data_IF_635804820023
#
_entry.id   IF_635804820023
#
_cell.length_a   1.000
_cell.length_b   1.000
_cell.length_c   1.000
_cell.angle_alpha   90.00
_cell.angle_beta   90.00
_cell.angle_gamma   90.00
#
_symmetry.space_group_name_H-M   'P 1'
#
loop_
_entity.id
_entity.type
_entity.pdbx_description
1 polymer ?
#
# COMPACT_ATOMS: atom_id res chain seq x y z
N UNK A 1 22.99 17.05 -22.09
CA UNK A 1 22.10 16.61 -22.92
C UNK A 1 20.88 15.53 -22.15
N UNK A 2 19.73 15.73 -22.31
CA UNK A 2 18.60 15.25 -21.61
C UNK A 2 18.49 13.71 -20.58
N UNK A 3 18.58 13.66 -19.56
CA UNK A 3 18.44 12.54 -19.06
C UNK A 3 17.16 12.21 -19.23
N UNK A 4 16.08 11.27 -20.10
CA UNK A 4 14.84 10.94 -19.59
C UNK A 4 14.45 10.30 -19.05
N UNK A 5 13.88 10.99 -17.65
CA UNK A 5 13.44 10.32 -17.10
C UNK A 5 12.20 9.88 -17.22
N UNK A 6 11.89 8.54 -16.80
CA UNK A 6 10.72 7.62 -17.04
C UNK A 6 9.90 7.99 -16.36
N UNK A 7 8.81 8.60 -16.47
CA UNK A 7 7.55 8.86 -15.54
C UNK A 7 6.97 8.10 -15.28
N UNK A 8 7.13 7.39 -14.03
CA UNK A 8 7.05 6.06 -13.34
C UNK A 8 4.97 6.57 -12.88
N UNK A 9 4.11 6.16 -13.29
CA UNK A 9 2.75 5.96 -13.66
C UNK A 9 2.16 5.69 -12.22
N UNK A 10 1.84 5.95 -11.32
CA UNK A 10 1.35 5.60 -10.02
C UNK A 10 0.05 5.35 -10.68
N UNK A 11 -0.44 4.40 -10.44
CA UNK A 11 -2.22 4.19 -10.58
C UNK A 11 -2.65 3.44 -9.10
N UNK A 12 -3.93 4.50 -8.83
CA UNK A 12 -4.90 3.97 -7.50
C UNK A 12 -5.58 2.80 -7.84
N UNK A 13 -5.33 1.80 -6.99
CA UNK A 13 -6.51 0.66 -7.09
C UNK A 13 -7.59 1.13 -5.83
N UNK A 14 -8.53 1.01 -5.66
CA UNK A 14 -9.19 0.22 -4.64
C UNK A 14 -8.78 -1.68 -3.91
N UNK A 15 -9.04 -2.15 -3.51
CA UNK A 15 -8.32 -3.69 -3.02
C UNK A 15 -8.96 -4.31 -1.50
N UNK A 16 -9.30 -4.96 -1.64
CA UNK A 16 -9.73 -5.95 -0.26
C UNK A 16 -8.72 -6.25 0.52
N UNK A 17 -8.72 -5.98 2.04
CA UNK A 17 -7.10 -5.85 2.83
C UNK A 17 -7.72 -7.07 3.77
N UNK A 18 -6.70 -8.04 4.13
CA UNK A 18 -6.80 -8.65 5.66
C UNK A 18 -6.25 -7.84 6.75
N UNK A 19 -6.95 -7.36 7.06
CA UNK A 19 -6.43 -6.65 8.60
C UNK A 19 -6.25 -6.92 9.96
N UNK A 20 -4.93 -7.45 10.96
CA UNK A 20 -5.15 -7.10 12.39
C UNK A 20 -5.61 -5.79 13.12
N UNK A 21 -6.87 -5.90 13.90
CA UNK A 21 -7.45 -5.44 14.74
C UNK A 21 -6.48 -5.17 16.42
N UNK A 22 -6.01 -4.44 16.96
CA UNK A 22 -5.40 -4.99 18.00
C UNK A 22 -6.66 -4.05 19.02
N UNK A 23 -6.56 -4.50 20.69
CA UNK A 23 -8.08 -3.99 21.46
C UNK A 23 -7.26 -2.65 21.55
N UNK A 24 -6.08 -1.98 21.45
CA UNK A 24 -5.83 -0.78 21.37
C UNK A 24 -6.02 -0.09 20.31
N UNK A 25 -6.79 -0.42 19.17
CA UNK A 25 -7.34 0.15 18.11
C UNK A 25 -5.84 0.55 17.36
N UNK A 26 -4.98 -0.11 17.14
CA UNK A 26 -4.09 -0.04 16.35
C UNK A 26 -4.41 -1.11 15.15
N UNK A 27 -4.55 -0.52 13.83
CA UNK A 27 -4.85 -1.81 12.51
C UNK A 27 -3.92 -1.77 11.53
N UNK A 28 -3.26 -3.66 11.47
CA UNK A 28 -2.08 -3.18 10.43
C UNK A 28 -2.52 -4.58 9.45
N UNK A 29 -2.33 -4.29 8.72
CA UNK A 29 -2.76 -4.97 7.18
C UNK A 29 -1.46 -6.41 7.15
N UNK A 30 -2.14 -7.30 6.68
CA UNK A 30 -1.86 -8.52 6.69
C UNK A 30 -1.27 -9.16 5.40
N UNK A 31 -2.49 -9.18 4.52
CA UNK A 31 -2.56 -9.24 2.99
C UNK A 31 -3.61 -8.49 2.24
N UNK A 32 -3.59 -8.48 1.02
CA UNK A 32 -4.27 -7.59 0.07
C UNK A 32 -4.47 -9.06 -0.86
N UNK A 33 -5.95 -8.44 -1.16
CA UNK A 33 -6.67 -9.79 -2.48
C UNK A 33 -6.35 -8.86 -3.76
N UNK A 34 -5.62 -8.85 -4.84
CA UNK A 34 -4.98 -8.34 -5.96
C UNK A 34 -6.06 -8.62 -6.79
N UNK A 35 -6.46 -7.32 -7.06
CA UNK A 35 -8.49 -7.31 -7.94
C UNK A 35 -8.81 -7.32 -9.21
N UNK A 36 -7.42 -8.31 -10.00
CA UNK A 36 -7.24 -8.40 -11.14
C UNK A 36 -7.20 -10.29 -11.32
N UNK A 37 -6.39 -10.61 -10.57
CA UNK A 37 -6.85 -12.24 -10.24
C UNK A 37 -7.32 -12.64 -9.26
N UNK A 38 -7.76 -11.76 -8.49
CA UNK A 38 -7.81 -12.81 -7.03
C UNK A 38 -7.63 -13.69 -6.26
N UNK A 39 -5.97 -12.94 -5.83
CA UNK A 39 -4.86 -13.69 -5.54
C UNK A 39 -4.78 -13.01 -4.36
N UNK A 40 -4.53 -14.00 -3.05
CA UNK A 40 -3.82 -13.15 -1.86
C UNK A 40 -2.51 -13.08 -1.80
N UNK A 41 -1.92 -11.81 -1.56
CA UNK A 41 -0.44 -11.28 -1.56
C UNK A 41 -0.69 -10.85 0.53
N UNK A 42 0.03 -12.05 0.91
CA UNK A 42 0.60 -11.57 2.54
C UNK A 42 1.99 -10.67 2.19
N UNK A 43 1.40 -9.67 3.17
CA UNK A 43 2.52 -8.62 3.64
C UNK A 43 3.35 -9.12 4.24
N UNK A 44 4.91 -8.82 3.39
CA UNK A 44 5.55 -9.16 4.48
C UNK A 44 6.12 -8.48 5.63
N UNK A 45 5.86 -7.06 5.70
CA UNK A 45 6.56 -6.08 6.38
C UNK A 45 5.34 -4.86 6.24
N UNK A 46 5.28 -4.39 7.27
CA UNK A 46 4.64 -2.93 7.52
C UNK A 46 5.88 -2.10 8.06
N UNK A 47 6.29 -1.15 7.01
CA UNK A 47 7.76 -0.29 6.65
C UNK A 47 7.60 1.18 7.65
N UNK A 48 6.46 1.69 7.46
CA UNK A 48 6.05 2.86 7.95
C UNK A 48 4.54 3.19 8.29
N UNK A 49 4.28 3.72 9.20
CA UNK A 49 2.33 4.00 8.98
C UNK A 49 2.12 5.47 9.35
N UNK A 50 1.89 6.30 9.05
CA UNK A 50 1.49 7.60 9.30
C UNK A 50 0.11 8.13 8.49
N UNK A 51 -0.36 9.42 9.46
CA UNK A 51 -1.05 10.11 8.32
C UNK A 51 -0.58 10.37 7.33
N UNK A 52 -0.94 10.99 6.08
CA UNK A 52 -0.62 11.17 4.73
C UNK A 52 -1.59 11.52 3.98
N UNK A 53 -1.61 13.11 3.03
CA UNK A 53 -2.04 12.90 1.89
C UNK A 53 -1.58 12.30 0.91
N UNK A 54 -2.34 11.74 -0.21
CA UNK A 54 -2.09 11.17 -1.05
C UNK A 54 -1.78 11.80 -2.72
N UNK A 55 -0.61 12.60 -2.60
CA UNK A 55 0.26 13.27 -3.27
C UNK A 55 0.13 13.01 -4.75
N UNK A 56 0.19 11.80 -5.17
CA UNK A 56 0.23 11.02 -6.61
C UNK A 56 -1.43 10.86 -6.78
N UNK A 57 -2.21 10.24 -6.35
CA UNK A 57 -3.74 9.91 -6.66
C UNK A 57 -4.67 10.24 -5.91
N UNK A 58 -4.24 11.51 -4.72
CA UNK A 58 -5.46 12.50 -4.11
C UNK A 58 -5.99 11.74 -2.70
N UNK A 59 -6.96 11.77 -2.27
CA UNK A 59 -7.08 11.76 -1.19
C UNK A 59 -6.31 11.68 0.56
N UNK A 60 -6.45 11.33 1.31
CA UNK A 60 -6.15 11.85 2.89
C UNK A 60 -6.58 10.99 3.99
N UNK A 61 -5.28 9.69 4.57
CA UNK A 61 -6.08 9.09 5.52
C UNK A 61 -4.33 8.29 6.17
N UNK A 62 -4.64 7.52 6.82
CA UNK A 62 -3.43 6.59 7.26
C UNK A 62 -2.62 5.80 5.74
N UNK A 63 -1.63 5.73 5.87
CA UNK A 63 -0.73 5.24 4.74
C UNK A 63 0.09 4.27 5.60
N UNK A 64 0.11 3.50 4.90
CA UNK A 64 0.65 2.07 5.51
C UNK A 64 1.89 2.16 3.72
N UNK A 65 3.28 1.81 4.37
CA UNK A 65 4.00 1.31 3.26
C UNK A 65 4.29 0.44 4.21
N UNK A 66 4.00 -0.90 2.63
CA UNK A 66 4.34 -2.59 3.44
C UNK A 66 5.49 -2.68 1.95
N UNK A 67 5.63 -3.68 2.40
CA UNK A 67 6.72 -4.78 1.42
C UNK A 67 5.52 -5.92 1.25
N UNK A 68 5.54 -6.46 0.12
CA UNK A 68 5.09 -7.88 -0.20
C UNK A 68 5.88 -7.98 -1.73
N UNK A 69 6.18 -9.51 -1.11
CA UNK A 69 7.78 -10.64 -2.04
C UNK A 69 8.74 -9.77 -2.10
N UNK A 70 9.41 -9.08 -1.08
CA UNK A 70 10.47 -8.36 -0.80
C UNK A 70 10.29 -6.61 -1.82
N UNK A 71 9.32 -6.68 -2.23
CA UNK A 71 9.13 -5.08 -3.01
C UNK A 71 8.38 -4.42 -2.47
N UNK A 72 8.57 -3.24 -2.46
CA UNK A 72 8.21 -1.75 -1.61
C UNK A 72 7.45 -0.63 -2.97
#
# INVERSE_FOLDING_TARGET
>A
MNALKRKIRYRKRYVEVIVKCSPTGEIIPLAIYWPDNGELYEIDKVLDIRPAASLKAGGAGIRYQCRIQGKE
#
